data_IF_731937677001
#
_entry.id   IF_731937677001
#
_cell.length_a   1.000
_cell.length_b   1.000
_cell.length_c   1.000
_cell.angle_alpha   90.00
_cell.angle_beta   90.00
_cell.angle_gamma   90.00
#
_symmetry.space_group_name_H-M   'P 1'
#
loop_
_entity.id
_entity.type
_entity.pdbx_description
1 polymer ?
#
# COMPACT_ATOMS: atom_id res chain seq x y z
N UNK A 1 -6.92 -12.36 -5.82
CA UNK A 1 -6.61 -11.12 -5.53
C UNK A 1 -5.16 -10.92 -5.78
N UNK A 2 -4.55 -9.64 -6.84
CA UNK A 2 -3.79 -10.01 -7.06
C UNK A 2 -2.96 -8.92 -6.08
N UNK A 3 -1.82 -9.63 -4.95
CA UNK A 3 -1.45 -9.31 -4.38
C UNK A 3 0.06 -8.63 -5.66
N UNK A 4 0.26 -7.39 -5.96
CA UNK A 4 1.42 -7.19 -6.61
C UNK A 4 2.27 -7.13 -5.38
N UNK A 5 2.98 -8.00 -4.94
CA UNK A 5 3.91 -8.47 -3.72
C UNK A 5 5.05 -8.46 -4.67
N UNK A 6 5.73 -7.11 -4.17
CA UNK A 6 7.61 -6.77 -4.78
C UNK A 6 8.29 -8.01 -4.98
N UNK A 7 8.36 -8.14 -5.91
CA UNK A 7 9.48 -9.21 -6.81
C UNK A 7 9.71 -9.01 -8.31
N UNK A 8 10.72 -7.94 -8.33
CA UNK A 8 11.10 -7.70 -9.64
C UNK A 8 12.49 -7.42 -9.47
N UNK A 9 13.42 -8.36 -9.78
CA UNK A 9 14.75 -9.12 -9.92
C UNK A 9 14.82 -9.65 -11.02
N UNK A 10 14.73 -9.40 -12.45
CA UNK A 10 15.00 -9.94 -13.61
C UNK A 10 15.65 -9.15 -14.61
N UNK A 11 16.84 -9.08 -14.90
CA UNK A 11 17.88 -8.37 -15.76
C UNK A 11 17.33 -8.73 -17.10
N UNK A 12 15.98 -9.38 -17.20
CA UNK A 12 15.74 -9.87 -18.93
C UNK A 12 15.36 -8.52 -19.72
N UNK A 13 15.78 -8.70 -20.84
CA UNK A 13 15.80 -7.55 -21.81
C UNK A 13 13.97 -7.55 -22.32
N UNK A 14 13.09 -6.72 -21.50
CA UNK A 14 11.93 -6.99 -21.42
C UNK A 14 11.77 -6.96 -22.89
N UNK A 15 10.51 -7.71 -23.47
CA UNK A 15 9.80 -7.24 -24.32
C UNK A 15 8.48 -6.22 -25.04
N UNK A 16 8.02 -5.79 -23.50
CA UNK A 16 7.15 -4.46 -23.56
C UNK A 16 8.23 -3.35 -23.27
N UNK A 17 7.74 -2.08 -24.38
CA UNK A 17 8.36 -1.00 -24.59
C UNK A 17 8.04 -0.06 -22.78
N UNK A 18 9.34 0.64 -22.74
CA UNK A 18 9.35 1.66 -21.52
C UNK A 18 9.02 2.84 -21.93
N UNK A 19 8.12 3.79 -21.34
CA UNK A 19 6.91 2.97 -20.46
C UNK A 19 6.06 2.12 -21.46
N UNK A 20 4.90 1.51 -20.76
CA UNK A 20 4.21 0.35 -21.56
C UNK A 20 3.22 1.29 -21.65
N UNK A 21 2.48 1.32 -22.52
CA UNK A 21 0.85 1.55 -23.07
C UNK A 21 0.00 0.73 -22.62
N UNK A 22 -1.41 1.39 -22.77
CA UNK A 22 -2.69 0.59 -22.20
C UNK A 22 -2.86 -0.50 -22.97
N UNK A 23 -2.87 -1.14 -24.09
CA UNK A 23 -2.43 -1.75 -24.77
C UNK A 23 -1.70 -2.79 -24.27
N UNK A 24 -0.37 -2.78 -23.53
CA UNK A 24 0.73 -3.65 -23.29
C UNK A 24 -0.26 -4.33 -21.76
N UNK A 25 -0.41 -3.92 -21.17
CA UNK A 25 -1.81 -3.81 -19.61
C UNK A 25 -2.95 -4.68 -20.07
N UNK A 26 -3.47 -4.26 -21.60
CA UNK A 26 -4.74 -5.66 -21.83
C UNK A 26 -4.06 -6.78 -22.05
N UNK A 27 -3.06 -6.74 -22.88
CA UNK A 27 -2.65 -7.93 -23.64
C UNK A 27 -1.89 -8.55 -22.27
N UNK A 28 -1.25 -8.49 -21.14
CA UNK A 28 -1.03 -8.93 -19.85
C UNK A 28 -2.55 -9.52 -19.16
N UNK A 29 -3.28 -8.78 -19.22
CA UNK A 29 -4.39 -9.40 -18.34
C UNK A 29 -5.04 -10.14 -18.77
N UNK A 30 -5.41 -9.94 -20.38
CA UNK A 30 -6.03 -10.85 -21.33
C UNK A 30 -5.31 -12.59 -21.22
N UNK A 31 -4.04 -12.59 -20.57
CA UNK A 31 -3.61 -14.02 -20.27
C UNK A 31 -4.11 -14.65 -18.93
N UNK A 32 -4.59 -14.01 -18.37
CA UNK A 32 -5.58 -14.46 -16.67
C UNK A 32 -4.43 -14.52 -15.68
N UNK A 33 -4.84 -13.95 -14.72
CA UNK A 33 -4.32 -14.93 -13.14
C UNK A 33 -3.80 -16.19 -12.97
N UNK A 34 -4.75 -16.89 -13.72
CA UNK A 34 -4.37 -18.10 -13.05
C UNK A 34 -3.48 -19.08 -13.81
N UNK A 35 -2.85 -18.31 -14.46
CA UNK A 35 -1.37 -18.70 -15.62
C UNK A 35 -0.97 -18.85 -15.26
N UNK A 36 0.56 -19.20 -15.24
CA UNK A 36 2.18 -18.56 -15.04
C UNK A 36 2.22 -17.89 -16.05
N UNK A 37 1.93 -18.12 -17.22
CA UNK A 37 2.53 -17.16 -18.20
C UNK A 37 1.61 -15.65 -17.97
N UNK A 38 0.52 -15.35 -17.64
CA UNK A 38 -0.14 -14.34 -17.36
C UNK A 38 0.26 -13.64 -15.94
N UNK A 39 1.08 -14.46 -15.05
CA UNK A 39 1.31 -13.89 -13.83
C UNK A 39 3.04 -13.30 -14.47
N UNK A 40 4.03 -13.98 -15.51
CA UNK A 40 5.29 -13.73 -16.07
C UNK A 40 4.63 -12.24 -16.71
N UNK A 41 3.17 -12.04 -17.52
CA UNK A 41 3.17 -11.41 -18.45
C UNK A 41 2.81 -9.85 -17.85
N UNK A 42 2.23 -10.33 -16.64
CA UNK A 42 2.05 -8.91 -15.68
C UNK A 42 3.14 -8.13 -14.94
N UNK A 43 3.84 -9.31 -14.50
CA UNK A 43 5.26 -9.24 -13.64
C UNK A 43 5.98 -7.88 -14.84
N UNK A 44 6.45 -8.88 -16.04
CA UNK A 44 7.01 -7.77 -16.86
C UNK A 44 6.49 -6.50 -16.91
N UNK A 45 4.72 -6.21 -17.52
CA UNK A 45 4.64 -5.30 -17.87
C UNK A 45 5.01 -4.19 -16.51
N UNK A 46 4.55 -4.61 -15.69
CA UNK A 46 4.54 -3.91 -14.20
C UNK A 46 6.20 -3.86 -14.18
N UNK A 47 6.96 -4.08 -14.81
CA UNK A 47 8.39 -4.17 -14.81
C UNK A 47 9.09 -2.70 -15.65
N UNK A 48 8.46 -3.17 -16.59
CA UNK A 48 8.87 -2.15 -17.62
C UNK A 48 8.08 -0.50 -17.22
N UNK A 49 6.50 -0.26 -16.53
CA UNK A 49 6.38 0.71 -15.99
C UNK A 49 7.11 1.10 -14.43
N UNK A 50 7.98 0.64 -14.31
CA UNK A 50 8.86 1.30 -12.97
C UNK A 50 9.98 2.54 -14.12
N UNK A 51 10.11 3.37 -13.17
CA UNK A 51 10.66 4.39 -13.30
C UNK A 51 12.11 4.45 -13.74
N UNK A 52 12.49 4.18 -15.52
CA UNK A 52 14.19 4.72 -15.63
C UNK A 52 15.16 5.22 -14.51
N UNK A 53 16.61 4.88 -13.94
CA UNK A 53 17.94 5.68 -13.71
C UNK A 53 17.31 7.03 -14.00
N UNK A 54 17.53 7.35 -15.60
CA UNK A 54 17.63 8.28 -16.52
C UNK A 54 16.31 9.55 -15.69
N UNK A 55 15.20 8.71 -15.45
CA UNK A 55 14.20 9.36 -14.98
C UNK A 55 14.15 9.74 -13.76
N UNK A 56 14.43 8.74 -12.83
CA UNK A 56 14.66 9.44 -11.46
C UNK A 56 15.61 10.43 -11.12
N UNK A 57 16.73 10.37 -12.11
CA UNK A 57 18.14 11.18 -11.99
C UNK A 57 17.27 12.76 -12.21
N UNK A 58 16.34 13.10 -13.20
CA UNK A 58 15.64 13.77 -13.79
C UNK A 58 14.61 14.47 -12.72
N UNK A 59 14.23 13.78 -12.03
CA UNK A 59 13.55 14.03 -10.68
C UNK A 59 14.05 14.72 -9.89
N UNK A 60 15.03 13.97 -9.56
CA UNK A 60 16.37 14.29 -8.04
C UNK A 60 16.67 15.45 -8.26
N UNK A 61 17.08 16.15 -9.61
CA UNK A 61 17.67 17.23 -9.61
C UNK A 61 16.72 18.33 -10.15
N UNK A 62 15.18 17.58 -10.12
CA UNK A 62 14.02 19.16 -9.63
C UNK A 62 14.19 20.01 -8.26
N UNK A 63 12.76 20.35 -8.32
CA UNK A 63 12.28 20.64 -6.94
C UNK A 63 11.14 20.03 -6.47
N UNK A 64 10.45 19.17 -7.32
CA UNK A 64 8.82 19.28 -7.11
C UNK A 64 9.11 18.16 -6.14
N UNK A 65 8.72 18.37 -4.55
CA UNK A 65 8.39 17.17 -3.43
C UNK A 65 7.66 16.05 -4.12
N UNK A 66 7.10 16.38 -4.02
CA UNK A 66 5.91 15.24 -4.90
C UNK A 66 6.89 14.77 -5.42
N UNK A 67 7.19 14.65 -6.89
CA UNK A 67 7.36 13.83 -7.84
C UNK A 67 8.89 13.10 -7.29
N UNK A 68 9.56 13.52 -6.38
CA UNK A 68 10.72 12.96 -5.91
C UNK A 68 10.09 11.79 -4.68
N UNK A 69 9.07 12.07 -4.20
CA UNK A 69 8.03 11.13 -3.43
C UNK A 69 7.72 9.66 -3.89
N UNK A 70 7.04 10.01 -4.83
CA UNK A 70 6.73 9.33 -6.17
C UNK A 70 7.34 8.14 -6.83
N UNK A 71 8.65 9.24 -7.20
CA UNK A 71 9.97 8.36 -7.68
C UNK A 71 10.49 7.40 -6.67
N UNK A 72 10.62 7.66 -5.40
CA UNK A 72 11.17 7.36 -4.51
C UNK A 72 10.13 6.29 -4.21
N UNK A 73 9.28 5.99 -3.95
CA UNK A 73 8.04 4.66 -3.88
C UNK A 73 8.44 3.92 -5.29
N UNK A 74 8.61 4.10 -6.19
CA UNK A 74 8.70 3.58 -7.36
C UNK A 74 9.96 2.95 -7.65
N UNK A 75 11.32 3.01 -6.66
CA UNK A 75 12.61 2.52 -7.31
C UNK A 75 12.40 0.96 -6.71
N UNK A 76 13.52 0.62 -7.37
CA UNK A 76 13.60 -0.87 -6.91
C UNK A 76 14.04 -1.15 -5.54
N UNK A 77 14.10 -2.11 -5.00
CA UNK A 77 14.40 -2.54 -3.57
C UNK A 77 15.37 -2.52 -3.30
N UNK A 78 16.19 -3.15 -4.53
CA UNK A 78 17.49 -3.37 -4.42
C UNK A 78 19.38 -1.65 -4.65
N UNK A 79 17.95 -1.09 -5.16
CA UNK A 79 18.53 0.47 -5.40
C UNK A 79 18.65 1.43 -4.51
N UNK A 80 20.16 2.22 -4.48
CA UNK A 80 20.50 3.12 -3.35
C UNK A 80 19.71 4.58 -3.83
N UNK A 81 19.00 4.54 -4.90
CA UNK A 81 18.64 6.14 -5.45
C UNK A 81 17.25 6.55 -4.66
N UNK A 82 15.92 5.79 -4.78
CA UNK A 82 14.86 5.91 -3.97
C UNK A 82 14.97 6.16 -2.88
N UNK A 83 15.77 5.41 -1.49
CA UNK A 83 15.76 6.37 -0.34
C UNK A 83 15.88 7.63 -0.44
N UNK A 84 17.19 8.16 -1.10
CA UNK A 84 17.74 9.44 -1.51
C UNK A 84 17.09 10.47 -2.33
N UNK A 85 15.66 9.64 -2.77
CA UNK A 85 14.90 10.79 -3.01
C UNK A 85 13.61 10.83 -1.82
N UNK A 86 13.64 10.51 -1.38
CA UNK A 86 12.59 10.16 -0.47
C UNK A 86 13.00 11.07 1.25
N UNK A 87 14.13 11.03 1.28
CA UNK A 87 15.20 11.98 2.14
C UNK A 87 15.33 13.15 1.82
N UNK A 88 15.46 13.29 0.49
CA UNK A 88 15.82 14.25 0.03
C UNK A 88 14.38 15.35 -0.13
N UNK A 89 13.10 14.75 -0.45
CA UNK A 89 12.06 14.90 -0.41
C UNK A 89 11.36 15.39 1.05
N UNK A 90 11.76 14.94 2.29
CA UNK A 90 11.69 15.63 3.14
C UNK A 90 12.50 16.37 4.07
N UNK A 91 13.69 16.25 3.54
CA UNK A 91 14.88 17.75 3.69
C UNK A 91 14.03 18.98 2.72
N UNK A 92 13.97 19.02 1.83
CA UNK A 92 13.35 19.95 1.39
C UNK A 92 12.06 20.58 1.92
N UNK A 93 11.31 19.80 2.06
CA UNK A 93 9.65 19.75 3.02
C UNK A 93 9.75 19.24 4.20
N UNK A 94 10.36 19.66 5.61
CA UNK A 94 10.44 18.64 6.50
C UNK A 94 9.50 18.56 7.35
N UNK A 95 8.01 20.09 7.04
CA UNK A 95 6.69 19.36 8.03
C UNK A 95 6.12 19.20 6.79
N UNK A 96 6.11 18.57 5.68
CA UNK A 96 5.66 17.65 4.85
C UNK A 96 5.50 16.25 5.54
N UNK A 97 4.32 15.76 6.65
CA UNK A 97 4.36 14.54 6.75
C UNK A 97 4.39 13.15 6.12
N UNK A 98 3.99 13.16 4.77
CA UNK A 98 3.74 12.77 3.73
C UNK A 98 5.12 11.84 3.28
N UNK A 99 6.03 12.71 3.70
CA UNK A 99 7.49 12.43 3.13
C UNK A 99 8.12 12.00 3.85
N UNK A 100 8.21 11.84 5.71
CA UNK A 100 8.00 11.62 6.27
C UNK A 100 8.12 9.53 6.70
N UNK A 101 6.29 9.72 5.84
CA UNK A 101 5.85 8.54 5.96
C UNK A 101 6.32 7.73 4.78
N UNK A 102 6.50 8.26 3.78
CA UNK A 102 7.38 7.70 2.90
C UNK A 102 8.64 6.91 3.05
N UNK A 103 9.12 7.73 3.59
CA UNK A 103 10.91 7.53 4.49
C UNK A 103 10.57 6.21 5.16
N UNK A 104 9.66 6.19 6.24
CA UNK A 104 9.44 5.58 6.91
C UNK A 104 8.71 4.02 6.54
N UNK A 105 7.81 3.74 5.47
CA UNK A 105 7.79 2.90 5.14
C UNK A 105 8.73 2.13 3.86
N UNK A 106 9.40 2.62 3.56
CA UNK A 106 10.33 2.32 2.46
C UNK A 106 11.72 1.88 3.14
N UNK A 107 11.91 2.37 4.35
CA UNK A 107 13.26 2.24 5.21
C UNK A 107 12.37 0.56 6.08
N UNK A 108 11.05 0.96 6.56
CA UNK A 108 10.50 -0.70 6.91
C UNK A 108 10.39 -1.92 6.22
N UNK A 109 10.47 -1.86 4.82
CA UNK A 109 10.23 -2.75 3.82
C UNK A 109 11.70 -3.50 3.20
N UNK A 110 12.73 -1.84 3.77
CA UNK A 110 14.23 -2.74 3.55
C UNK A 110 14.38 -3.31 4.89
N UNK A 111 13.82 -3.06 5.92
CA UNK A 111 14.28 -3.88 7.16
C UNK A 111 13.81 -5.24 6.86
N UNK A 112 12.70 -5.57 6.71
CA UNK A 112 11.96 -6.73 6.29
C UNK A 112 12.45 -7.46 5.59
N UNK A 113 13.22 -7.07 4.96
CA UNK A 113 13.87 -7.87 3.20
C UNK A 113 15.46 -7.97 3.39
N UNK A 114 15.47 -7.87 5.05
CA UNK A 114 17.56 -7.64 5.17
C UNK A 114 18.39 -6.97 3.98
N UNK A 115 17.80 -6.03 3.11
CA UNK A 115 18.45 -5.19 2.40
C UNK A 115 19.18 -3.81 2.75
N UNK A 116 20.38 -3.77 2.19
CA UNK A 116 21.46 -2.87 2.84
C UNK A 116 21.96 -2.88 4.39
N UNK A 117 22.53 -1.49 4.91
CA UNK A 117 22.73 -1.39 5.97
C UNK A 117 21.77 -1.60 7.20
N UNK A 118 21.29 -2.18 7.96
CA UNK A 118 20.10 -2.42 8.66
C UNK A 118 20.57 -1.72 10.17
N UNK A 119 21.55 -0.62 10.45
CA UNK A 119 21.42 -0.17 11.46
C UNK A 119 21.00 1.27 11.08
N UNK A 120 21.81 1.36 9.76
CA UNK A 120 21.46 2.84 9.16
C UNK A 120 19.79 2.71 8.57
N UNK A 121 19.51 1.78 8.29
CA UNK A 121 18.15 1.98 7.88
C UNK A 121 17.25 1.85 9.24
N UNK A 122 17.49 1.11 10.07
CA UNK A 122 16.98 1.68 11.85
C UNK A 122 17.00 2.97 11.78
N UNK A 123 17.40 3.45 11.89
CA UNK A 123 18.19 5.28 12.18
C UNK A 123 17.08 5.81 11.27
N UNK A 124 16.87 5.49 10.62
CA UNK A 124 16.18 6.60 9.22
C UNK A 124 15.01 6.28 9.36
N UNK A 125 14.55 5.02 9.68
CA UNK A 125 13.05 4.71 10.16
C UNK A 125 12.55 5.22 11.81
N UNK A 126 13.55 4.96 12.27
CA UNK A 126 13.08 5.61 13.77
C UNK A 126 13.09 7.45 13.54
N UNK A 127 13.73 7.70 13.08
CA UNK A 127 13.91 9.53 12.73
C UNK A 127 12.62 9.96 12.22
N UNK A 128 12.18 9.02 10.91
CA UNK A 128 10.74 9.75 10.15
C UNK A 128 9.82 9.69 11.14
N UNK A 129 9.58 8.33 11.68
CA UNK A 129 8.41 8.08 12.89
C UNK A 129 8.53 9.13 13.99
N UNK A 130 9.63 9.88 14.54
CA UNK A 130 9.67 10.30 15.41
C UNK A 130 9.29 12.04 14.68
N UNK A 131 9.55 12.26 13.51
CA UNK A 131 9.03 13.14 13.12
C UNK A 131 7.60 13.28 12.80
N UNK A 132 6.98 12.11 12.06
CA UNK A 132 5.78 12.12 11.99
C UNK A 132 4.95 12.29 13.21
N UNK A 133 5.55 11.44 14.32
CA UNK A 133 4.79 12.09 15.32
C UNK A 133 4.70 13.26 16.15
N UNK A 134 6.04 14.18 15.64
CA UNK A 134 6.01 15.42 15.92
C UNK A 134 5.31 16.33 15.19
N UNK A 135 4.80 15.78 13.90
CA UNK A 135 3.90 16.55 13.06
C UNK A 135 2.83 16.75 12.98
N UNK A 136 2.18 15.15 13.84
CA UNK A 136 0.92 14.79 13.91
C UNK A 136 0.37 14.08 14.82
N UNK A 137 0.73 14.76 16.11
CA UNK A 137 0.67 14.16 17.24
C UNK A 137 -0.47 13.54 17.85
N UNK A 138 -1.41 13.34 17.23
CA UNK A 138 -2.64 12.60 17.52
C UNK A 138 -2.65 11.09 16.34
N UNK A 139 -1.93 11.45 15.62
CA UNK A 139 -1.69 10.21 14.58
C UNK A 139 -1.28 9.05 14.87
N UNK A 140 -2.11 7.69 14.81
CA UNK A 140 -1.70 6.35 15.66
C UNK A 140 -0.48 5.43 15.08
N UNK A 141 -0.56 5.87 13.24
CA UNK A 141 0.11 5.21 11.84
C UNK A 141 1.67 5.33 12.89
N UNK A 142 2.35 6.07 13.36
CA UNK A 142 3.88 5.90 13.44
C UNK A 142 4.10 5.13 14.53
N UNK A 143 3.23 4.99 15.67
CA UNK A 143 3.03 4.33 17.10
C UNK A 143 3.01 2.42 16.44
N UNK A 144 1.58 2.37 15.56
CA UNK A 144 1.59 0.94 14.82
C UNK A 144 2.88 0.67 14.28
N UNK A 145 3.39 1.85 13.58
CA UNK A 145 4.73 1.39 12.52
C UNK A 145 6.21 0.78 13.24
N UNK A 146 6.50 1.95 14.75
CA UNK A 146 7.37 0.87 15.78
C UNK A 146 7.20 -0.48 16.48
N UNK A 147 5.89 -0.47 16.49
CA UNK A 147 5.34 -1.72 16.89
C UNK A 147 5.74 -3.10 16.03
N UNK A 148 5.39 -2.78 15.00
CA UNK A 148 5.65 -3.79 13.77
C UNK A 148 7.21 -3.69 13.35
N UNK A 149 7.65 -2.59 13.67
CA UNK A 149 9.57 -2.80 13.76
C UNK A 149 10.12 -3.40 14.85
N UNK A 150 9.82 -3.07 15.74
CA UNK A 150 9.56 -3.69 17.37
C UNK A 150 9.78 -5.66 17.39
N UNK A 151 8.54 -5.37 16.53
CA UNK A 151 8.32 -7.38 15.64
C UNK A 151 9.55 -8.01 15.35
N UNK A 152 9.63 -7.26 14.64
CA UNK A 152 11.06 -7.45 13.67
C UNK A 152 12.56 -7.89 14.11
N UNK A 153 12.51 -7.05 15.15
CA UNK A 153 14.05 -6.82 15.98
C UNK A 153 13.42 -7.92 17.95
N UNK A 154 12.34 -8.62 17.55
CA UNK A 154 11.96 -9.73 18.70
C UNK A 154 11.53 -9.35 19.58
N UNK A 155 11.50 -7.69 19.46
CA UNK A 155 11.09 -7.38 21.13
C UNK A 155 9.62 -7.26 20.77
N UNK A 156 8.85 -8.25 21.21
CA UNK A 156 7.41 -8.14 21.35
C UNK A 156 6.90 -7.57 22.60
N UNK A 157 7.55 -7.58 23.96
CA UNK A 157 7.08 -6.48 24.68
C UNK A 157 7.34 -4.84 24.06
N UNK A 158 8.14 -4.44 23.73
CA UNK A 158 7.84 -3.12 23.65
C UNK A 158 7.06 -2.98 22.01
N UNK A 159 6.56 -3.99 21.27
CA UNK A 159 5.33 -3.97 20.54
C UNK A 159 4.13 -3.56 21.26
N UNK A 160 4.33 -4.85 22.05
CA UNK A 160 2.67 -4.68 22.96
C UNK A 160 2.28 -3.52 23.34
N UNK A 161 3.33 -2.85 24.29
CA UNK A 161 3.40 -1.62 25.07
C UNK A 161 2.80 -0.18 24.15
N UNK A 162 3.62 -0.38 22.93
CA UNK A 162 3.46 0.58 21.68
C UNK A 162 1.73 0.64 21.20
N UNK A 163 1.67 -0.81 20.90
CA UNK A 163 -0.24 -0.94 20.44
C UNK A 163 -0.99 -0.12 21.06
N UNK A 164 -0.58 -0.81 22.24
CA UNK A 164 -2.05 -0.08 23.73
C UNK A 164 -1.55 1.64 23.76
N UNK A 165 -0.18 2.09 23.30
CA UNK A 165 -0.37 3.79 23.40
C UNK A 165 -0.87 3.88 22.16
N UNK A 166 -1.43 3.30 20.94
CA UNK A 166 -1.49 3.63 19.69
C UNK A 166 -3.30 3.75 20.30
N UNK A 167 -3.44 2.84 21.04
CA UNK A 167 -4.80 2.66 21.22
C UNK A 167 -5.76 3.88 21.79
N UNK A 168 -4.86 4.55 22.27
CA UNK A 168 -5.24 5.38 23.40
C UNK A 168 -5.84 6.93 22.61
N UNK A 169 -5.00 7.05 21.03
CA UNK A 169 -5.00 8.15 20.32
C UNK A 169 -5.91 8.37 19.13
N UNK A 170 -6.60 9.34 18.73
CA UNK A 170 -7.96 9.15 18.09
C UNK A 170 -7.47 9.67 16.93
N UNK A 171 -6.67 10.03 16.38
CA UNK A 171 -6.45 9.62 14.41
C UNK A 171 -5.54 8.78 13.82
N UNK A 172 -6.18 8.30 12.57
CA UNK A 172 -5.40 7.08 12.08
C UNK A 172 -5.20 7.76 10.32
N UNK A 173 -4.39 8.18 9.95
CA UNK A 173 -3.73 8.44 8.70
C UNK A 173 -2.51 8.25 8.48
N UNK A 174 -2.74 6.93 7.19
CA UNK A 174 -1.96 6.29 6.66
C UNK A 174 -0.73 6.99 5.35
N UNK A 175 -1.30 8.58 5.17
CA UNK A 175 -0.92 8.54 4.24
C UNK A 175 -1.19 7.90 2.03
N UNK A 176 -1.78 6.95 2.57
CA UNK A 176 -1.80 6.03 1.39
C UNK A 176 -2.30 6.64 0.05
N UNK A 177 -3.74 7.29 -0.10
CA UNK A 177 -3.49 8.23 -1.19
C UNK A 177 -2.68 9.21 -1.98
N UNK A 178 -2.20 10.34 -0.27
CA UNK A 178 -1.71 10.90 -0.60
C UNK A 178 -0.12 10.94 -1.41
N UNK A 179 0.42 9.48 -0.73
CA UNK A 179 1.71 8.72 -1.25
C UNK A 179 1.13 8.38 -3.25
N UNK A 180 -0.24 7.69 -3.06
CA UNK A 180 -0.58 7.18 -4.43
C UNK A 180 -0.54 8.61 -5.50
N UNK A 181 -1.12 9.75 -4.95
CA UNK A 181 -0.91 10.92 -5.72
C UNK A 181 0.68 11.43 -6.12
N UNK A 182 1.52 11.32 -5.72
CA UNK A 182 2.71 11.37 -5.80
C UNK A 182 3.39 10.54 -6.67
N UNK A 183 3.39 9.55 -6.58
CA UNK A 183 3.35 8.42 -7.96
C UNK A 183 2.73 8.40 -9.08
N UNK A 184 1.67 9.39 -9.34
CA UNK A 184 1.19 9.60 -10.55
C UNK A 184 1.80 11.15 -11.31
N UNK A 185 2.47 11.91 -9.93
CA UNK A 185 2.90 13.05 -10.94
C UNK A 185 4.43 12.55 -11.20
N UNK A 186 4.76 11.74 -10.08
CA UNK A 186 6.12 11.25 -10.62
C UNK A 186 6.50 10.42 -12.23
N UNK A 187 5.29 9.94 -12.38
CA UNK A 187 4.92 9.46 -13.19
C UNK A 187 4.77 9.94 -14.73
N UNK A 188 3.71 11.01 -15.09
CA UNK A 188 3.53 12.14 -15.34
C UNK A 188 4.36 13.03 -15.95
N UNK A 189 4.88 13.53 -14.48
CA UNK A 189 6.36 14.59 -14.88
C UNK A 189 7.23 14.06 -15.78
N UNK A 190 7.44 12.41 -15.84
CA UNK A 190 8.44 11.65 -16.91
C UNK A 190 7.71 11.49 -18.64
N UNK A 191 6.10 11.72 -18.89
CA UNK A 191 6.08 11.49 -19.61
C UNK A 191 4.91 10.18 -19.97
N UNK A 192 5.15 9.53 -19.04
CA UNK A 192 3.83 8.37 -18.36
C UNK A 192 2.49 8.68 -19.33
N UNK A 193 1.84 7.75 -19.50
CA UNK A 193 0.13 8.11 -20.24
C UNK A 193 -0.27 8.06 -18.68
N UNK A 194 -1.55 8.37 -18.65
CA UNK A 194 -2.52 8.69 -17.58
C UNK A 194 -3.05 7.77 -16.90
N UNK A 195 -3.36 6.44 -17.74
CA UNK A 195 -3.51 5.23 -17.32
C UNK A 195 -2.08 4.75 -16.85
N UNK A 196 -1.07 4.47 -17.21
CA UNK A 196 -0.14 4.27 -16.86
C UNK A 196 0.52 4.52 -15.53
N UNK A 197 0.21 5.49 -15.21
CA UNK A 197 0.72 6.90 -14.30
C UNK A 197 -0.28 6.18 -12.95
N UNK A 198 -1.75 5.92 -13.20
CA UNK A 198 -2.98 5.72 -12.35
C UNK A 198 -3.22 4.27 -11.70
N UNK A 199 -2.58 3.31 -12.83
CA UNK A 199 -2.74 1.66 -12.51
C UNK A 199 -1.25 1.65 -11.89
N UNK A 200 0.29 1.71 -11.91
CA UNK A 200 0.99 1.89 -11.42
C UNK A 200 0.86 2.38 -10.06
N UNK A 201 0.27 3.87 -9.69
CA UNK A 201 -0.30 4.07 -9.11
C UNK A 201 -1.22 3.24 -7.50
N UNK A 202 -2.10 2.88 -8.22
CA UNK A 202 -3.15 1.82 -6.96
C UNK A 202 -2.30 0.38 -6.82
N UNK A 203 -1.34 0.06 -7.40
CA UNK A 203 -0.21 -1.05 -6.63
C UNK A 203 0.61 -0.73 -5.53
N UNK A 204 0.37 0.81 -5.43
CA UNK A 204 1.54 1.33 -4.34
C UNK A 204 0.35 0.86 -3.08
N UNK A 205 0.60 0.21 -2.31
CA UNK A 205 0.50 0.17 -1.01
C UNK A 205 1.13 -0.26 0.23
N UNK A 206 2.05 0.80 0.59
CA UNK A 206 3.28 0.96 1.36
C UNK A 206 2.99 0.51 2.86
N UNK A 207 1.83 0.75 3.37
CA UNK A 207 1.12 0.39 4.73
C UNK A 207 0.68 -0.19 5.05
N UNK A 208 0.07 -1.27 3.93
CA UNK A 208 -1.03 -2.05 4.57
C UNK A 208 -0.07 -3.39 4.50
N UNK A 209 1.13 -3.56 4.34
CA UNK A 209 1.96 -5.10 4.48
C UNK A 209 2.40 -5.02 6.01
N UNK A 210 2.49 -4.47 6.92
CA UNK A 210 3.33 -4.19 8.18
C UNK A 210 2.13 -4.26 8.90
N UNK A 211 0.80 -4.33 8.50
CA UNK A 211 -0.25 -4.75 10.16
C UNK A 211 -0.52 -6.38 9.89
N UNK A 212 -0.69 -7.23 9.19
CA UNK A 212 -0.96 -8.50 9.02
C UNK A 212 0.36 -9.36 9.83
N UNK A 213 1.61 -8.72 10.38
CA UNK A 213 2.63 -9.46 10.92
C UNK A 213 2.37 -8.87 12.11
N UNK A 214 2.47 -7.38 12.52
CA UNK A 214 2.10 -7.40 14.04
C UNK A 214 1.12 -8.11 14.75
N UNK A 215 -0.06 -7.78 13.96
CA UNK A 215 -1.37 -8.59 14.71
C UNK A 215 -0.86 -10.11 14.98
N UNK A 216 -0.85 -10.95 14.20
CA UNK A 216 -0.34 -12.37 14.61
C UNK A 216 0.77 -12.39 15.67
N UNK A 217 1.57 -11.65 15.52
CA UNK A 217 3.14 -11.61 16.51
C UNK A 217 2.62 -11.23 18.42
N UNK A 218 1.58 -10.15 18.07
CA UNK A 218 0.88 -9.65 19.20
C UNK A 218 0.18 -10.97 19.61
N UNK A 219 -0.89 -11.08 18.75
CA UNK A 219 -1.99 -12.51 19.16
C UNK A 219 -1.44 -14.01 19.43
N UNK A 220 -0.14 -13.97 18.87
CA UNK A 220 0.43 -15.33 19.38
C UNK A 220 1.09 -15.20 20.82
N UNK A 221 1.78 -14.18 21.57
CA UNK A 221 2.51 -14.06 22.44
C UNK A 221 1.68 -14.15 23.67
N UNK A 222 0.41 -14.64 23.89
CA UNK A 222 0.02 -14.66 25.10
C UNK A 222 -0.58 -13.36 25.63
N UNK A 223 -1.45 -12.56 24.73
CA UNK A 223 -1.87 -11.23 25.36
C UNK A 223 -3.07 -11.05 26.16
N UNK A 224 -2.81 -9.47 26.96
CA UNK A 224 -3.76 -9.18 27.68
C UNK A 224 -4.85 -9.07 26.58
N UNK A 225 -6.04 -8.83 27.95
CA UNK A 225 -6.92 -8.15 26.90
C UNK A 225 -7.19 -6.59 26.61
N UNK A 226 -6.47 -6.33 27.26
CA UNK A 226 -6.06 -4.49 26.73
C UNK A 226 -5.45 -4.76 25.25
N UNK A 227 -4.52 -5.54 25.07
CA UNK A 227 -3.25 -5.53 24.03
C UNK A 227 -4.47 -6.10 22.51
N UNK A 228 -5.41 -7.30 23.22
CA UNK A 228 -6.13 -7.77 22.20
C UNK A 228 -7.32 -6.82 21.58
N UNK A 229 -8.01 -5.73 22.22
CA UNK A 229 -8.72 -4.73 21.93
C UNK A 229 -7.74 -3.86 21.20
N UNK A 230 -6.25 -3.74 21.50
CA UNK A 230 -5.73 -2.79 21.00
C UNK A 230 -5.53 -3.26 19.31
N UNK A 231 -5.56 -4.55 18.99
CA UNK A 231 -5.41 -4.92 17.94
C UNK A 231 -6.93 -4.84 17.59
N UNK A 232 -8.22 -5.03 17.89
CA UNK A 232 -9.51 -5.17 17.12
C UNK A 232 -9.59 -3.63 16.61
N UNK A 233 -9.12 -2.35 17.44
CA UNK A 233 -9.13 -1.69 17.23
C UNK A 233 -7.90 -0.76 15.63
N UNK A 234 -7.22 -1.48 15.58
CA UNK A 234 -6.27 -1.68 14.35
C UNK A 234 -6.62 -1.94 13.07
N UNK A 235 -7.59 -2.94 13.57
CA UNK A 235 -7.91 -4.12 12.26
C UNK A 235 -9.44 -3.04 12.04
N UNK A 236 -10.30 -2.48 12.84
CA UNK A 236 -11.03 -1.48 12.44
C UNK A 236 -10.13 -0.38 11.76
N UNK A 237 -9.54 0.67 12.24
CA UNK A 237 -8.81 1.54 11.42
C UNK A 237 -8.12 1.44 10.21
N UNK A 238 -7.81 -0.07 10.37
CA UNK A 238 -7.46 -0.16 8.80
C UNK A 238 -8.23 -0.64 8.01
N UNK A 239 -9.90 -1.18 8.33
CA UNK A 239 -10.58 -1.65 7.25
C UNK A 239 -11.71 -0.24 7.01
N UNK A 240 -11.28 0.61 7.52
CA UNK A 240 -12.09 2.07 6.86
C UNK A 240 -10.99 2.39 5.89
N UNK A 241 -9.82 1.85 5.61
CA UNK A 241 -8.82 2.34 3.93
C UNK A 241 -10.10 2.06 2.79
N UNK A 242 -9.71 2.75 2.13
CA UNK A 242 -10.40 2.93 0.75
C UNK A 242 -9.97 1.91 -0.36
N UNK A 243 -8.98 0.97 0.13
CA UNK A 243 -8.55 0.31 -0.72
C UNK A 243 -9.48 -1.52 -0.36
N UNK A 244 -9.54 -2.30 -1.22
CA UNK A 244 -10.12 -3.92 -0.70
C UNK A 244 -9.21 -4.42 -0.20
N UNK A 245 -7.76 -4.33 -0.30
CA UNK A 245 -6.52 -4.88 0.36
C UNK A 245 -6.52 -4.66 1.73
N UNK A 246 -6.49 -2.75 2.26
CA UNK A 246 -6.87 -2.55 3.18
C UNK A 246 -8.15 -2.94 4.33
N UNK A 247 -9.31 -2.89 3.38
CA UNK A 247 -10.55 -3.75 4.02
C UNK A 247 -9.97 -4.80 4.15
N UNK A 248 -9.82 -6.13 3.50
CA UNK A 248 -9.62 -7.42 3.80
C UNK A 248 -7.90 -7.52 5.09
N UNK A 249 -7.47 -6.98 4.86
CA UNK A 249 -6.38 -7.23 5.84
C UNK A 249 -6.72 -6.38 7.30
N UNK A 250 -7.51 -5.38 7.41
CA UNK A 250 -8.33 -4.72 8.63
C UNK A 250 -9.27 -5.68 8.93
N UNK A 251 -10.12 -6.24 8.14
CA UNK A 251 -11.31 -7.36 8.60
C UNK A 251 -10.54 -8.45 9.41
N UNK A 252 -9.49 -8.89 8.34
CA UNK A 252 -8.46 -10.25 9.25
C UNK A 252 -7.78 -10.41 10.67
N UNK A 253 -7.50 -9.19 10.59
CA UNK A 253 -6.96 -8.37 12.27
C UNK A 253 -8.15 -8.41 13.01
N UNK A 254 -9.94 -7.95 13.08
CA UNK A 254 -10.76 -7.69 13.43
C UNK A 254 -11.48 -9.24 14.10
N UNK A 255 -11.48 -10.03 13.38
CA UNK A 255 -11.66 -11.28 13.42
C UNK A 255 -10.64 -12.36 14.03
N UNK A 256 -9.58 -12.37 13.96
CA UNK A 256 -8.31 -13.00 14.96
C UNK A 256 -8.63 -12.09 16.22
N UNK A 257 -8.63 -10.81 16.56
CA UNK A 257 -9.10 -10.19 17.79
C UNK A 257 -10.00 -10.79 18.76
N UNK A 258 -11.33 -11.02 17.40
CA UNK A 258 -12.62 -11.24 18.32
C UNK A 258 -12.87 -12.79 18.39
N UNK A 259 -11.93 -13.23 17.73
CA UNK A 259 -11.58 -14.93 18.58
C UNK A 259 -10.69 -15.21 19.51
N UNK A 260 -9.63 -14.65 20.00
CA UNK A 260 -8.89 -14.20 21.14
C UNK A 260 -9.89 -13.24 22.38
N UNK A 261 -11.04 -12.32 22.00
CA UNK A 261 -11.70 -12.44 22.69
C UNK A 261 -12.99 -12.74 23.32
N UNK A 262 -12.73 -13.92 22.59
CA UNK A 262 -14.48 -15.33 22.61
C UNK A 262 -15.48 -14.47 23.39
N UNK A 263 -16.56 -13.53 22.94
CA UNK A 263 -17.42 -13.01 23.38
C UNK A 263 -18.61 -13.17 22.46
N UNK A 264 -20.35 -13.52 23.11
CA UNK A 264 -21.56 -13.68 21.76
C UNK A 264 -21.64 -12.35 21.33
N UNK A 265 -21.46 -11.10 22.21
CA UNK A 265 -21.41 -9.61 21.53
C UNK A 265 -20.61 -9.28 20.59
N UNK A 266 -19.88 -10.38 19.86
CA UNK A 266 -19.03 -10.28 18.31
C UNK A 266 -19.55 -11.17 17.16
N UNK A 267 -20.56 -12.10 17.43
CA UNK A 267 -21.19 -12.70 16.57
C UNK A 267 -22.25 -11.79 15.38
N UNK A 268 -22.41 -10.62 16.05
CA UNK A 268 -23.40 -9.90 14.63
C UNK A 268 -22.02 -9.10 14.18
N UNK A 269 -21.37 -8.87 14.88
CA UNK A 269 -20.02 -8.16 13.47
C UNK A 269 -19.03 -9.06 12.95
N UNK A 270 -19.08 -10.32 13.42
CA UNK A 270 -18.26 -11.56 12.32
C UNK A 270 -19.01 -11.63 11.45
N UNK A 271 -20.18 -11.46 11.49
CA UNK A 271 -21.47 -11.89 10.16
C UNK A 271 -21.16 -10.64 9.21
N UNK A 272 -21.02 -9.49 9.86
CA UNK A 272 -20.84 -8.17 9.02
C UNK A 272 -19.59 -8.21 8.27
N UNK A 273 -18.23 -9.02 8.57
CA UNK A 273 -17.35 -9.01 8.31
C UNK A 273 -16.88 -9.87 7.21
N UNK A 274 -18.03 -10.95 7.60
CA UNK A 274 -17.99 -12.28 6.17
C UNK A 274 -18.43 -11.40 5.27
N UNK A 275 -19.59 -10.59 5.50
CA UNK A 275 -20.25 -9.84 4.55
C UNK A 275 -19.94 -9.18 3.48
N UNK A 276 -19.00 -8.02 4.11
CA UNK A 276 -18.35 -7.24 3.77
C UNK A 276 -16.63 -8.06 2.71
N UNK A 277 -16.45 -9.44 3.35
CA UNK A 277 -15.69 -9.94 2.48
C UNK A 277 -16.07 -10.81 1.21
N UNK A 278 -17.28 -11.14 1.10
CA UNK A 278 -17.74 -11.40 0.43
C UNK A 278 -18.47 -10.42 -0.98
N UNK A 279 -18.70 -9.10 -0.65
CA UNK A 279 -18.57 -8.15 -1.37
C UNK A 279 -17.29 -7.82 -2.29
N UNK A 280 -16.48 -8.08 -1.36
CA UNK A 280 -15.01 -7.72 -2.04
C UNK A 280 -14.37 -8.43 -3.10
N UNK A 281 -15.03 -10.01 -2.60
CA UNK A 281 -14.93 -10.91 -3.53
C UNK A 281 -15.61 -10.87 -4.86
N UNK A 282 -16.96 -10.15 -4.91
CA UNK A 282 -17.64 -10.34 -5.67
C UNK A 282 -16.98 -8.93 -6.96
N UNK A 283 -17.01 -8.20 -6.36
CA UNK A 283 -16.47 -6.82 -6.89
C UNK A 283 -15.22 -7.51 -7.80
N UNK A 284 -14.15 -8.53 -7.04
CA UNK A 284 -12.99 -8.50 -7.62
C UNK A 284 -13.23 -9.21 -8.70
N UNK A 285 -14.26 -10.14 -8.99
CA UNK A 285 -14.88 -11.43 -10.10
C UNK A 285 -15.43 -10.03 -10.78
N UNK A 286 -16.30 -9.38 -10.79
CA UNK A 286 -16.53 -8.79 -11.82
C UNK A 286 -15.46 -7.83 -12.67
N UNK A 287 -14.88 -7.23 -11.67
CA UNK A 287 -13.12 -6.51 -12.40
C UNK A 287 -12.87 -7.25 -13.26
N UNK A 288 -12.55 -8.60 -13.11
CA UNK A 288 -12.02 -9.39 -13.68
C UNK A 288 -12.43 -9.85 -14.96
N UNK A 289 -13.95 -10.28 -15.15
CA UNK A 289 -14.81 -10.05 -15.98
C UNK A 289 -14.84 -8.88 -16.98
N UNK A 290 -14.52 -7.84 -16.42
CA UNK A 290 -14.66 -6.18 -17.09
C UNK A 290 -13.43 -6.26 -18.02
N UNK A 291 -11.88 -6.53 -17.78
CA UNK A 291 -10.79 -7.03 -18.03
C UNK A 291 -11.24 -7.02 -19.19
N UNK A 292 -11.65 -8.21 -19.62
CA UNK A 292 -12.19 -9.04 -20.83
C UNK A 292 -13.05 -8.43 -21.98
N UNK A 293 -13.44 -7.15 -21.42
CA UNK A 293 -14.91 -6.33 -22.35
C UNK A 293 -13.86 -4.94 -23.04
N UNK A 294 -14.85 -4.40 -23.65
CA UNK A 294 -14.33 -3.46 -24.36
C UNK A 294 -14.20 -1.98 -23.28
N UNK A 295 -13.75 -1.94 -22.28
CA UNK A 295 -13.44 -0.87 -21.40
C UNK A 295 -12.43 0.40 -22.48
N UNK A 296 -12.22 1.08 -22.79
CA UNK A 296 -11.69 1.82 -23.42
C UNK A 296 -10.43 2.54 -22.14
N UNK A 297 -9.69 3.21 -22.31
CA UNK A 297 -8.33 4.03 -21.78
C UNK A 297 -9.02 5.16 -20.97
N UNK A 298 -9.85 5.62 -21.00
CA UNK A 298 -10.29 7.06 -20.68
C UNK A 298 -11.32 6.44 -19.45
N UNK A 299 -12.07 5.04 -19.77
CA UNK A 299 -13.67 4.69 -18.65
C UNK A 299 -12.40 3.90 -17.32
N UNK A 300 -10.78 3.70 -17.90
CA UNK A 300 -9.54 3.50 -16.63
C UNK A 300 -9.65 3.85 -15.62
N UNK A 301 -8.82 5.04 -16.58
CA UNK A 301 -8.38 6.48 -15.58
C UNK A 301 -9.50 6.90 -14.58
N UNK A 302 -10.36 7.49 -15.30
CA UNK A 302 -12.35 7.27 -14.41
C UNK A 302 -12.12 6.08 -13.29
N UNK A 303 -12.02 5.29 -13.63
CA UNK A 303 -12.38 4.03 -12.55
C UNK A 303 -10.85 4.66 -11.82
N UNK A 304 -9.66 4.43 -11.69
CA UNK A 304 -8.67 4.81 -10.96
C UNK A 304 -8.72 6.30 -10.26
N UNK A 305 -9.27 7.21 -10.67
CA UNK A 305 -9.39 8.66 -9.95
C UNK A 305 -10.30 8.31 -9.30
N UNK A 306 -11.39 7.10 -9.49
CA UNK A 306 -12.46 7.09 -8.60
C UNK A 306 -12.20 6.18 -7.30
N UNK A 307 -10.93 5.15 -7.33
CA UNK A 307 -10.52 4.57 -6.48
C UNK A 307 -9.75 5.76 -5.36
N UNK A 308 -9.09 6.72 -6.14
CA UNK A 308 -7.95 7.33 -4.97
C UNK A 308 -9.01 8.36 -4.48
N UNK A 309 -10.38 8.72 -4.72
CA UNK A 309 -11.10 10.17 -4.22
C UNK A 309 -12.33 9.17 -3.41
N UNK A 310 -12.92 8.17 -3.94
CA UNK A 310 -14.01 7.70 -3.32
C UNK A 310 -13.54 6.12 -2.73
N UNK A 311 -12.71 5.50 -3.19
CA UNK A 311 -12.75 3.94 -2.81
C UNK A 311 -13.23 2.92 -4.10
N UNK A 312 -12.49 1.74 -3.75
CA UNK A 312 -12.42 0.77 -4.77
C UNK A 312 -14.07 0.32 -5.01
N UNK A 313 -14.92 -0.11 -3.91
CA UNK A 313 -16.13 -0.74 -4.17
C UNK A 313 -16.69 0.60 -5.09
N UNK A 314 -16.70 1.84 -4.63
CA UNK A 314 -17.63 3.15 -5.41
C UNK A 314 -16.60 3.23 -6.62
N UNK A 315 -16.34 2.94 -7.28
CA UNK A 315 -15.12 2.94 -8.18
C UNK A 315 -15.40 1.85 -9.08
N UNK A 316 -15.84 0.68 -8.49
CA UNK A 316 -16.80 -0.51 -9.02
C UNK A 316 -18.13 -0.27 -9.74
N UNK A 317 -18.77 -0.04 -8.32
CA UNK A 317 -20.13 0.80 -8.76
C UNK A 317 -20.47 1.69 -9.92
N UNK A 318 -19.43 2.05 -10.05
CA UNK A 318 -19.34 3.21 -10.99
C UNK A 318 -19.27 2.78 -12.40
N UNK A 319 -18.51 1.71 -12.35
CA UNK A 319 -18.38 1.17 -13.76
C UNK A 319 -19.16 0.44 -14.18
N UNK A 320 -19.65 -0.68 -12.82
CA UNK A 320 -20.90 -1.38 -13.69
C UNK A 320 -21.64 -0.41 -14.20
N UNK A 321 -22.75 0.38 -13.29
CA UNK A 321 -23.32 1.51 -14.08
C UNK A 321 -22.67 1.95 -15.42
N UNK A 322 -21.93 1.94 -15.79
CA UNK A 322 -21.12 2.66 -16.93
C UNK A 322 -21.36 1.61 -17.90
N UNK A 323 -21.04 0.22 -17.89
CA UNK A 323 -21.46 -0.96 -18.47
C UNK A 323 -22.75 -1.28 -18.77
N UNK A 324 -23.37 -0.95 -18.14
CA UNK A 324 -25.30 -0.97 -18.16
C UNK A 324 -25.52 -2.21 -17.27
N UNK A 325 -24.49 -2.38 -16.42
CA UNK A 325 -24.47 -4.25 -15.36
C UNK A 325 -24.96 -4.06 -14.03
N UNK A 326 -25.87 -4.40 -13.63
CA UNK A 326 -26.37 -4.49 -12.04
C UNK A 326 -25.59 -4.94 -11.29
N UNK A 327 -24.38 -4.25 -10.15
CA UNK A 327 -23.49 -4.43 -9.38
C UNK A 327 -24.02 -4.57 -7.79
#
# INVERSE_FOLDING_TARGET
MVLVISLLTLGCRSTVPHPPAFSDFQRAFNKGLETQAGWEAQTEVFAAAMLSDREMYKILVGTNVQAMIGAGLQGRLDDNLDLALLERAASISPSNAAAWAAVAYRSLTLLKNHIGDIQTTGNKFRRATDTMSTLAPTNSVPLYLRAAFDCLETNIGGAKELIVKAYAMDGFDTYETTLKVCVIQALESVGYSEFTARIVASGNAPATFAWPKLDRAILAASPSTEEVRACLLLGARVASGGSFLDQLVGDSIQLRAMEKLDGPQFAMAKRRITEQKERIKHATRYLGSVRTRNVTEKQWVQYYDRCFKSGEMDAVQWLAEKMGDTF
#
